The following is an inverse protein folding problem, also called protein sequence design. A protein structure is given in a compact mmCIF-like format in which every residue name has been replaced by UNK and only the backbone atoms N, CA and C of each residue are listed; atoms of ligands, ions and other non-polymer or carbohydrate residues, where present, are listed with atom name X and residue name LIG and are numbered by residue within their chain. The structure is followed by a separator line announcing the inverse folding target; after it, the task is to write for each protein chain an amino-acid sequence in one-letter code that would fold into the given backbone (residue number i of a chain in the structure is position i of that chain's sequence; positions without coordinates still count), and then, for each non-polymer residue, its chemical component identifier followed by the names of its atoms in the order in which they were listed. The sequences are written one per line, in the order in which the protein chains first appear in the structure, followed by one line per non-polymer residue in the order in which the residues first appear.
data_IF_256142099675
#
_entry.id   IF_256142099675
#
_cell.length_a   1.000
_cell.length_b   1.000
_cell.length_c   1.000
_cell.angle_alpha   90.00
_cell.angle_beta   90.00
_cell.angle_gamma   90.00
#
_symmetry.space_group_name_H-M   'P 1'
#
loop_
_entity.id
_entity.type
_entity.pdbx_description
1 polymer ?
#
# COMPACT_ATOMS: atom_id res chain seq x y z
N UNK A 1 -61.83 12.49 -44.06
CA UNK A 1 -61.42 11.14 -44.04
C UNK A 1 -63.31 10.74 -43.80
N UNK A 2 -63.45 10.68 -42.37
CA UNK A 2 -64.57 9.57 -42.40
C UNK A 2 -65.61 10.48 -43.33
N UNK A 3 -65.96 11.74 -44.03
CA UNK A 3 -66.96 12.21 -44.74
C UNK A 3 -66.94 11.69 -46.32
N UNK A 4 -65.49 11.31 -46.60
CA UNK A 4 -64.86 10.66 -47.68
C UNK A 4 -65.31 8.65 -48.04
N UNK A 5 -64.97 8.41 -46.80
CA UNK A 5 -65.36 6.87 -46.88
C UNK A 5 -66.65 6.58 -46.57
N UNK A 6 -67.66 7.30 -45.64
CA UNK A 6 -68.70 7.03 -45.53
C UNK A 6 -69.70 7.50 -46.58
N UNK A 7 -69.23 8.18 -47.96
CA UNK A 7 -69.61 8.06 -49.04
C UNK A 7 -69.72 6.92 -49.94
N UNK A 8 -68.79 6.33 -49.97
CA UNK A 8 -68.26 4.83 -50.75
C UNK A 8 -68.57 3.52 -49.49
N UNK A 9 -68.47 3.16 -48.61
CA UNK A 9 -69.32 2.43 -47.23
C UNK A 9 -70.00 3.42 -46.16
N UNK A 10 -70.80 2.77 -46.03
CA UNK A 10 -71.76 3.83 -44.86
C UNK A 10 -71.11 3.12 -43.48
N UNK A 11 -71.30 1.42 -43.02
CA UNK A 11 -70.55 0.81 -42.11
C UNK A 11 -69.19 0.95 -41.64
N UNK A 12 -68.25 1.31 -42.88
CA UNK A 12 -66.51 2.05 -42.37
C UNK A 12 -66.44 3.34 -41.86
N UNK A 13 -67.77 4.24 -42.76
CA UNK A 13 -67.87 5.21 -42.15
C UNK A 13 -68.66 5.76 -40.69
N UNK A 14 -69.22 4.73 -40.39
CA UNK A 14 -69.82 4.74 -38.91
C UNK A 14 -68.55 4.50 -38.51
N UNK A 15 -68.16 3.31 -38.21
CA UNK A 15 -66.79 3.34 -37.14
C UNK A 15 -66.09 4.08 -36.81
N UNK A 16 -65.80 5.18 -38.51
CA UNK A 16 -64.69 6.27 -38.07
C UNK A 16 -65.72 7.37 -36.89
N UNK A 17 -66.84 7.02 -37.29
CA UNK A 17 -67.54 8.29 -36.12
C UNK A 17 -67.52 7.50 -35.17
N UNK A 18 -67.65 6.41 -34.41
CA UNK A 18 -68.12 6.01 -33.33
C UNK A 18 -66.29 5.65 -32.50
N UNK A 19 -65.46 5.59 -33.53
CA UNK A 19 -63.83 5.93 -33.30
C UNK A 19 -63.49 7.26 -32.45
N UNK A 20 -63.94 8.20 -33.28
CA UNK A 20 -63.54 9.67 -32.99
C UNK A 20 -64.65 10.25 -32.06
N UNK A 21 -65.37 9.61 -31.74
CA UNK A 21 -66.44 9.84 -30.19
C UNK A 21 -65.81 9.45 -29.12
N UNK A 22 -65.26 7.86 -29.40
CA UNK A 22 -64.68 7.36 -28.40
C UNK A 22 -63.10 8.15 -27.84
N UNK A 23 -62.36 8.73 -29.05
CA UNK A 23 -61.84 9.29 -28.77
C UNK A 23 -61.46 10.97 -27.91
N UNK A 24 -62.92 11.46 -28.61
CA UNK A 24 -63.40 12.58 -27.71
C UNK A 24 -63.76 12.44 -26.42
N UNK A 25 -64.05 11.18 -26.12
CA UNK A 25 -64.61 10.68 -24.63
C UNK A 25 -63.25 10.28 -23.48
N UNK A 26 -62.41 9.87 -24.17
CA UNK A 26 -61.47 10.01 -23.68
C UNK A 26 -60.29 11.00 -23.11
N UNK A 27 -60.42 12.09 -24.17
CA UNK A 27 -59.39 13.64 -24.28
C UNK A 27 -60.36 13.95 -23.17
N UNK A 28 -61.80 13.97 -22.95
CA UNK A 28 -62.68 14.78 -21.84
C UNK A 28 -62.43 14.22 -20.76
N UNK A 29 -62.15 12.92 -20.57
CA UNK A 29 -62.14 12.36 -18.99
C UNK A 29 -60.55 12.68 -19.10
N UNK A 30 -59.57 12.70 -19.83
CA UNK A 30 -58.10 12.70 -19.78
C UNK A 30 -58.06 14.50 -18.35
N UNK A 31 -58.82 15.45 -19.64
CA UNK A 31 -58.79 16.47 -19.66
C UNK A 31 -59.26 17.19 -18.18
N UNK A 32 -60.34 16.10 -17.36
CA UNK A 32 -60.86 16.25 -15.86
C UNK A 32 -59.77 15.87 -15.00
N UNK A 33 -59.37 14.64 -15.19
CA UNK A 33 -58.17 14.03 -14.21
C UNK A 33 -56.52 15.24 -14.16
N UNK A 34 -56.70 15.96 -15.31
CA UNK A 34 -55.41 17.05 -15.21
C UNK A 34 -55.82 18.12 -14.44
N UNK A 35 -57.33 18.53 -14.30
CA UNK A 35 -57.36 19.71 -13.31
C UNK A 35 -57.40 19.47 -11.91
N UNK A 36 -57.35 18.20 -11.54
CA UNK A 36 -57.66 17.85 -10.35
C UNK A 36 -55.99 17.73 -9.79
N UNK A 37 -55.06 17.14 -10.82
CA UNK A 37 -53.34 16.99 -10.91
C UNK A 37 -53.44 18.16 -10.40
N UNK A 38 -53.90 19.41 -11.70
CA UNK A 38 -52.91 20.83 -11.29
C UNK A 38 -53.27 21.63 -10.33
N UNK A 39 -55.07 21.12 -9.81
CA UNK A 39 -55.45 21.95 -8.57
C UNK A 39 -54.53 21.28 -7.16
N UNK A 40 -53.95 20.32 -6.90
CA UNK A 40 -53.31 19.23 -5.81
C UNK A 40 -51.92 19.47 -6.22
N UNK A 41 -51.10 19.83 -7.53
CA UNK A 41 -49.77 20.14 -7.59
C UNK A 41 -49.51 21.73 -7.16
N UNK A 42 -50.43 22.14 -7.50
CA UNK A 42 -50.55 23.94 -7.32
C UNK A 42 -50.56 24.16 -5.90
N UNK A 43 -51.44 23.50 -4.77
CA UNK A 43 -51.29 23.75 -3.27
C UNK A 43 -50.08 22.91 -2.86
N UNK A 44 -49.83 22.40 -3.58
CA UNK A 44 -48.16 21.70 -3.11
C UNK A 44 -47.41 22.72 -2.84
N UNK A 45 -47.05 23.38 -4.37
CA UNK A 45 -46.21 24.20 -4.96
C UNK A 45 -46.22 25.22 -3.73
N UNK A 46 -48.01 25.91 -3.74
CA UNK A 46 -47.78 27.07 -2.67
C UNK A 46 -47.08 26.87 -0.91
N UNK A 47 -47.94 25.72 -0.81
CA UNK A 47 -47.27 25.04 0.39
C UNK A 47 -45.49 24.99 0.77
N UNK A 48 -44.78 24.93 -0.64
CA UNK A 48 -43.56 24.79 -0.55
C UNK A 48 -42.76 26.20 -0.71
N UNK A 49 -43.10 27.14 -1.59
CA UNK A 49 -43.67 28.38 -1.24
C UNK A 49 -43.11 29.23 0.03
N UNK A 50 -44.60 28.80 0.89
CA UNK A 50 -44.56 29.14 2.57
C UNK A 50 -43.14 28.79 3.24
N UNK A 51 -42.29 27.42 2.64
CA UNK A 51 -41.58 27.39 3.35
C UNK A 51 -39.83 28.07 2.67
N UNK A 52 -39.91 27.71 1.44
CA UNK A 52 -38.69 28.29 0.96
C UNK A 52 -38.48 29.20 -0.15
N UNK A 53 -39.17 30.34 0.24
CA UNK A 53 -39.80 31.28 -0.50
C UNK A 53 -38.86 32.35 -1.78
N UNK A 54 -37.30 31.62 -1.68
CA UNK A 54 -36.72 32.01 -2.82
C UNK A 54 -36.12 30.72 -3.80
N UNK A 55 -37.29 29.45 -3.82
CA UNK A 55 -37.39 28.95 -4.31
C UNK A 55 -38.16 29.22 -5.81
N UNK A 56 -37.79 28.22 -7.14
CA UNK A 56 -38.47 28.70 -8.48
C UNK A 56 -38.57 27.98 -9.19
N UNK A 57 -37.55 26.22 -9.04
CA UNK A 57 -38.49 25.51 -9.72
C UNK A 57 -39.39 24.81 -9.91
N UNK A 58 -40.20 24.53 -8.36
CA UNK A 58 -41.52 24.03 -8.70
C UNK A 58 -42.53 25.06 -9.44
N UNK A 59 -42.24 26.46 -9.25
CA UNK A 59 -43.47 27.51 -9.27
C UNK A 59 -42.96 27.24 -10.96
N UNK A 60 -41.55 27.50 -11.62
CA UNK A 60 -41.18 27.73 -12.69
C UNK A 60 -42.11 26.20 -13.78
N UNK A 61 -42.25 24.71 -13.30
CA UNK A 61 -42.78 23.71 -13.69
C UNK A 61 -44.36 23.83 -13.77
N UNK A 62 -45.00 24.51 -12.77
CA UNK A 62 -45.78 24.69 -12.62
C UNK A 62 -46.58 25.50 -13.61
N UNK A 63 -45.78 26.91 -13.88
CA UNK A 63 -46.35 27.90 -14.54
C UNK A 63 -46.28 27.12 -16.66
N UNK A 64 -45.02 26.25 -16.82
CA UNK A 64 -44.85 25.96 -17.34
C UNK A 64 -46.30 24.86 -18.39
N UNK A 65 -46.64 23.57 -17.38
CA UNK A 65 -47.80 23.41 -17.29
C UNK A 65 -48.98 23.44 -17.83
N UNK A 66 -49.46 24.72 -17.01
CA UNK A 66 -50.45 25.56 -17.18
C UNK A 66 -50.19 26.31 -18.71
N UNK A 67 -49.16 26.66 -19.28
CA UNK A 67 -49.22 27.06 -20.98
C UNK A 67 -49.08 25.62 -21.77
N UNK A 68 -48.70 24.62 -21.91
CA UNK A 68 -48.82 23.63 -22.22
C UNK A 68 -50.54 23.13 -22.23
N UNK A 69 -51.08 22.92 -21.01
CA UNK A 69 -52.30 22.63 -21.14
C UNK A 69 -53.49 23.96 -21.88
N UNK A 70 -53.27 25.35 -22.27
CA UNK A 70 -53.61 26.17 -22.75
C UNK A 70 -53.38 25.81 -24.22
N UNK A 71 -52.00 25.02 -24.90
CA UNK A 71 -51.76 24.47 -26.18
C UNK A 71 -52.65 23.41 -26.61
N UNK A 72 -53.57 23.03 -25.61
CA UNK A 72 -53.50 21.40 -25.83
C UNK A 72 -52.74 20.50 -25.66
N UNK A 73 -51.49 20.82 -25.28
CA UNK A 73 -50.57 19.29 -24.54
C UNK A 73 -50.79 19.03 -23.79
N UNK A 74 -52.10 17.93 -23.67
CA UNK A 74 -52.19 17.15 -22.87
C UNK A 74 -51.08 16.62 -21.19
N UNK A 75 -50.77 15.54 -22.41
CA UNK A 75 -49.84 14.56 -21.78
C UNK A 75 -48.59 15.46 -21.06
N UNK A 76 -48.49 16.74 -21.95
CA UNK A 76 -46.76 17.48 -21.43
C UNK A 76 -47.09 18.32 -20.12
N UNK A 77 -48.08 18.27 -20.23
CA UNK A 77 -48.96 19.34 -18.83
C UNK A 77 -48.86 18.43 -17.60
N UNK A 78 -49.87 17.47 -17.43
CA UNK A 78 -50.16 16.82 -16.99
C UNK A 78 -48.19 16.03 -15.87
N UNK A 79 -47.07 16.05 -16.72
CA UNK A 79 -46.50 15.39 -16.74
C UNK A 79 -45.25 16.77 -15.83
N UNK A 80 -45.77 17.97 -16.47
CA UNK A 80 -45.35 18.84 -15.41
C UNK A 80 -45.57 19.38 -14.39
N UNK A 81 -46.95 19.08 -14.13
CA UNK A 81 -47.30 19.50 -13.00
C UNK A 81 -47.01 18.31 -11.79
N UNK A 82 -46.79 17.00 -12.50
CA UNK A 82 -45.76 15.87 -11.57
C UNK A 82 -44.49 16.47 -11.29
N UNK A 83 -43.87 16.87 -12.30
CA UNK A 83 -42.50 17.70 -12.04
C UNK A 83 -42.82 18.29 -10.75
N UNK A 84 -43.30 19.54 -10.69
CA UNK A 84 -43.76 20.61 -9.86
C UNK A 84 -44.17 20.33 -8.29
N UNK A 85 -44.97 19.41 -8.27
CA UNK A 85 -45.65 18.65 -7.18
C UNK A 85 -44.11 17.71 -6.23
N UNK A 86 -43.64 16.77 -7.08
CA UNK A 86 -42.08 16.19 -6.44
C UNK A 86 -41.53 17.31 -5.81
N UNK A 87 -40.80 18.16 -7.00
CA UNK A 87 -40.33 19.38 -6.45
C UNK A 87 -40.15 20.00 -4.89
N UNK A 88 -41.92 20.48 -5.21
CA UNK A 88 -42.21 20.98 -3.95
C UNK A 88 -42.15 20.34 -2.70
N UNK A 89 -42.40 18.69 -3.14
CA UNK A 89 -42.50 17.90 -1.62
C UNK A 89 -40.95 17.89 -1.24
N UNK A 90 -40.21 17.44 -2.00
CA UNK A 90 -38.67 17.42 -1.58
C UNK A 90 -38.15 18.55 -0.61
N UNK A 91 -39.06 20.10 -1.39
CA UNK A 91 -38.97 21.25 -0.26
C UNK A 91 -39.66 20.97 0.52
N UNK A 92 -40.70 20.81 1.47
CA UNK A 92 -41.65 20.79 2.09
C UNK A 92 -40.82 19.44 3.12
N UNK A 93 -40.13 18.59 2.52
CA UNK A 93 -39.72 17.39 3.47
C UNK A 93 -38.49 17.49 3.64
N UNK A 94 -37.67 18.60 3.32
CA UNK A 94 -36.35 18.51 3.59
C UNK A 94 -35.58 19.68 3.75
N UNK A 95 -36.09 20.96 3.49
CA UNK A 95 -35.84 22.14 3.47
C UNK A 95 -35.07 22.33 4.92
N UNK A 96 -36.18 22.70 5.65
CA UNK A 96 -35.72 22.90 7.66
C UNK A 96 -34.63 22.43 7.64
N UNK A 97 -34.63 20.92 7.80
CA UNK A 97 -33.67 19.96 7.86
C UNK A 97 -32.50 20.28 7.53
N UNK A 98 -32.42 21.13 6.09
CA UNK A 98 -31.13 20.83 5.19
C UNK A 98 -30.39 21.61 5.65
N UNK A 99 -31.08 23.09 6.30
CA UNK A 99 -30.60 24.27 6.55
C UNK A 99 -30.40 24.48 7.99
N UNK A 100 -30.85 23.75 8.80
CA UNK A 100 -30.33 23.06 10.31
C UNK A 100 -29.45 22.15 10.28
N UNK A 101 -28.83 21.13 9.69
CA UNK A 101 -27.73 20.21 9.10
C UNK A 101 -26.38 21.01 8.52
N UNK A 102 -27.03 21.77 7.72
CA UNK A 102 -25.41 22.18 6.68
C UNK A 102 -25.28 23.79 8.34
N UNK A 103 -25.99 24.05 9.11
CA UNK A 103 -25.56 24.65 10.22
C UNK A 103 -24.48 24.06 11.13
N UNK A 104 -25.01 23.21 11.42
CA UNK A 104 -24.43 21.76 12.60
C UNK A 104 -23.49 21.82 11.76
N UNK A 105 -23.07 21.16 10.55
CA UNK A 105 -21.88 21.07 9.62
C UNK A 105 -21.03 21.83 10.18
N UNK A 106 -21.60 22.88 9.82
CA UNK A 106 -19.96 24.66 9.31
C UNK A 106 -20.12 24.73 11.21
N UNK A 107 -20.70 24.24 11.66
CA UNK A 107 -20.04 24.63 13.82
C UNK A 107 -19.18 23.22 13.65
N UNK A 108 -19.28 22.36 13.17
CA UNK A 108 -18.13 21.10 13.72
C UNK A 108 -17.22 21.26 13.04
N UNK A 109 -16.90 21.95 11.92
CA UNK A 109 -15.44 22.24 10.98
C UNK A 109 -14.70 23.21 11.37
N UNK A 110 -15.17 23.66 12.21
CA UNK A 110 -15.17 25.34 12.69
C UNK A 110 -13.54 24.98 13.56
N UNK A 111 -12.95 23.72 14.20
CA UNK A 111 -12.17 23.49 15.34
C UNK A 111 -11.20 23.03 13.81
N UNK A 112 -11.44 22.56 13.01
CA UNK A 112 -10.47 21.68 11.75
C UNK A 112 -9.27 22.88 11.46
N UNK A 113 -7.91 22.41 10.73
CA UNK A 113 -7.02 22.92 10.28
C UNK A 113 -6.55 22.29 8.82
N UNK A 114 -6.21 22.96 8.19
CA UNK A 114 -5.11 22.49 6.63
C UNK A 114 -5.73 21.51 6.13
N UNK A 115 -5.60 20.29 5.98
CA UNK A 115 -5.98 18.90 4.82
C UNK A 115 -7.62 18.67 5.32
N UNK A 116 -7.76 18.50 6.61
CA UNK A 116 -8.97 17.81 7.14
C UNK A 116 -9.88 19.26 6.96
N UNK A 117 -9.60 20.28 7.27
CA UNK A 117 -10.67 21.31 7.09
C UNK A 117 -10.99 21.59 5.26
N UNK A 118 -10.13 21.70 4.08
CA UNK A 118 -10.52 21.52 2.80
C UNK A 118 -11.17 20.72 3.08
N UNK A 119 -10.92 18.92 3.14
CA UNK A 119 -11.29 18.16 2.60
C UNK A 119 -13.17 18.15 2.84
N UNK A 120 -13.55 18.74 4.86
CA UNK A 120 -14.87 19.25 5.17
C UNK A 120 -15.31 20.63 4.43
N UNK A 121 -14.65 21.45 4.36
CA UNK A 121 -14.93 21.96 3.02
C UNK A 121 -15.84 22.19 1.76
N UNK A 122 -15.04 20.82 1.17
CA UNK A 122 -15.50 19.85 0.02
C UNK A 122 -16.79 19.70 0.29
N UNK A 123 -17.09 19.16 1.17
CA UNK A 123 -18.13 18.47 0.98
C UNK A 123 -18.95 19.42 1.81
N UNK A 124 -19.25 20.60 2.00
CA UNK A 124 -20.15 22.01 2.96
C UNK A 124 -20.25 22.57 1.49
N UNK A 125 -19.31 22.90 0.91
CA UNK A 125 -20.11 23.40 -0.53
C UNK A 125 -21.06 22.43 -1.63
N UNK A 126 -20.37 21.27 -1.59
CA UNK A 126 -21.86 20.30 -1.84
C UNK A 126 -22.88 19.88 -1.23
N UNK A 127 -23.21 20.40 0.11
CA UNK A 127 -24.35 20.64 0.02
C UNK A 127 -25.17 21.75 -0.11
N UNK A 128 -24.49 22.77 0.45
CA UNK A 128 -24.88 24.05 -0.26
C UNK A 128 -24.75 24.56 -2.00
N UNK A 129 -24.40 23.58 -2.91
CA UNK A 129 -24.44 23.40 -4.11
C UNK A 129 -25.71 23.07 -4.18
N UNK A 130 -26.27 21.71 -3.55
CA UNK A 130 -27.42 21.07 -3.57
C UNK A 130 -28.81 21.89 -3.28
N UNK A 131 -28.37 22.77 -2.23
CA UNK A 131 -29.48 23.92 -1.65
C UNK A 131 -29.86 24.57 -2.97
N UNK A 132 -28.65 25.49 -3.59
CA UNK A 132 -28.63 26.24 -4.64
C UNK A 132 -29.65 25.41 -6.29
N UNK A 133 -28.88 24.22 -6.26
CA UNK A 133 -30.08 23.67 -6.80
C UNK A 133 -31.59 23.09 -6.66
N UNK A 134 -31.79 23.64 -5.28
CA UNK A 134 -33.30 22.99 -4.91
C UNK A 134 -33.23 21.56 -4.75
N UNK A 135 -32.53 21.30 -4.19
CA UNK A 135 -32.30 19.74 -3.96
C UNK A 135 -32.15 19.39 -2.71
N UNK A 136 -33.08 19.88 -1.68
CA UNK A 136 -32.45 19.37 -0.20
C UNK A 136 -32.57 18.64 0.22
N UNK A 137 -33.07 17.68 -0.03
CA UNK A 137 -33.32 15.70 0.10
C UNK A 137 -31.35 15.69 0.07
N UNK A 138 -31.14 16.25 -1.06
CA UNK A 138 -29.46 15.70 -1.62
C UNK A 138 -28.76 16.59 -0.39
N UNK A 139 -28.89 17.50 -0.08
CA UNK A 139 -28.04 18.60 0.87
C UNK A 139 -28.06 18.39 1.82
N UNK A 140 -29.30 17.73 2.77
CA UNK A 140 -29.58 17.35 4.27
C UNK A 140 -28.62 15.72 4.11
N UNK A 141 -28.33 14.64 3.43
CA UNK A 141 -28.00 13.59 3.43
C UNK A 141 -26.58 14.15 3.34
N UNK A 142 -25.88 14.76 2.79
CA UNK A 142 -24.26 15.50 2.94
C UNK A 142 -24.11 16.43 4.14
N UNK A 143 -24.71 17.05 4.71
CA UNK A 143 -24.54 18.13 5.59
C UNK A 143 -24.98 17.16 6.88
N UNK A 144 -25.49 15.96 7.27
CA UNK A 144 -25.98 15.41 8.20
C UNK A 144 -24.82 14.28 8.43
N UNK A 145 -23.78 14.03 7.24
CA UNK A 145 -22.73 13.45 7.57
C UNK A 145 -21.24 13.75 8.39
N UNK A 146 -21.56 15.07 7.70
CA UNK A 146 -20.43 16.31 8.40
C UNK A 146 -19.91 16.01 9.58
N UNK A 147 -20.75 16.06 10.48
CA UNK A 147 -20.23 15.82 11.71
C UNK A 147 -19.56 14.26 12.31
N UNK A 148 -20.05 13.32 11.81
CA UNK A 148 -19.19 12.14 12.02
C UNK A 148 -18.12 12.11 11.25
N UNK A 149 -18.02 12.46 10.29
CA UNK A 149 -16.60 12.59 9.93
C UNK A 149 -15.61 13.49 10.59
N UNK A 150 -16.33 14.62 10.97
CA UNK A 150 -15.16 15.30 12.23
C UNK A 150 -14.86 14.53 13.45
N UNK A 151 -15.62 13.91 14.16
CA UNK A 151 -15.51 13.45 14.96
C UNK A 151 -14.78 12.22 14.79
N UNK A 152 -14.81 11.02 13.60
CA UNK A 152 -13.82 10.46 13.25
C UNK A 152 -12.47 11.37 13.40
N UNK A 153 -12.55 12.40 12.26
CA UNK A 153 -11.27 13.03 12.31
C UNK A 153 -9.96 13.16 13.75
N UNK A 154 -11.28 14.08 14.80
CA UNK A 154 -10.84 14.17 15.65
C UNK A 154 -10.22 13.41 16.73
N UNK A 155 -10.89 11.57 16.76
CA UNK A 155 -10.47 10.37 17.47
C UNK A 155 -8.86 10.05 16.70
N UNK A 156 -8.78 10.00 15.23
CA UNK A 156 -7.57 9.81 14.25
C UNK A 156 -6.19 10.53 14.71
N UNK A 157 -7.04 12.09 15.05
CA UNK A 157 -5.91 12.98 15.01
C UNK A 157 -5.02 12.39 16.68
N UNK A 158 -5.90 12.55 17.80
CA UNK A 158 -5.80 12.08 19.32
C UNK A 158 -5.11 10.68 18.73
N UNK A 159 -5.15 9.52 18.47
CA UNK A 159 -4.34 8.70 18.00
C UNK A 159 -2.74 8.81 17.50
N UNK A 160 -2.98 9.84 16.80
CA UNK A 160 -2.06 10.33 15.90
C UNK A 160 -1.27 11.40 17.13
N UNK A 161 -1.25 11.93 17.91
CA UNK A 161 -1.14 12.63 19.15
C UNK A 161 -0.14 11.68 20.29
N UNK A 162 -1.12 10.63 20.48
CA UNK A 162 -0.88 9.79 21.32
C UNK A 162 0.28 8.96 21.01
N UNK A 163 0.66 8.38 19.21
CA UNK A 163 2.08 7.66 18.69
C UNK A 163 2.65 8.83 18.51
N UNK A 164 2.87 9.88 18.32
CA UNK A 164 3.65 11.15 18.10
C UNK A 164 4.72 11.27 19.47
N UNK A 165 3.87 11.18 20.58
CA UNK A 165 4.18 10.85 22.02
C UNK A 165 5.14 10.18 22.49
N UNK A 166 4.41 8.72 21.89
CA UNK A 166 5.16 7.58 22.65
C UNK A 166 6.60 7.76 21.33
N UNK A 167 6.51 8.32 20.68
CA UNK A 167 7.80 8.07 19.60
C UNK A 167 8.88 8.95 19.81
N UNK A 168 8.36 10.13 20.28
CA UNK A 168 9.21 11.21 20.60
C UNK A 168 9.87 10.52 22.19
N UNK A 169 9.24 9.90 23.44
CA UNK A 169 9.48 9.44 24.46
C UNK A 169 10.72 8.46 24.11
N UNK A 170 10.36 7.30 22.95
CA UNK A 170 11.32 6.30 22.79
C UNK A 170 12.97 6.70 22.46
N UNK A 171 12.39 7.67 21.38
CA UNK A 171 13.51 8.46 20.98
C UNK A 171 14.82 9.46 21.86
N UNK A 172 14.00 9.87 23.07
CA UNK A 172 14.86 10.56 23.96
C UNK A 172 15.33 9.69 25.24
N UNK A 173 14.78 8.28 24.53
CA UNK A 173 15.44 7.04 25.96
C UNK A 173 17.07 6.64 24.69
N UNK A 174 16.63 6.97 23.56
CA UNK A 174 17.96 6.00 22.83
C UNK A 174 19.07 6.64 23.00
N UNK A 175 20.47 5.75 23.34
CA UNK A 175 21.60 6.40 23.80
C UNK A 175 22.45 5.53 23.10
N UNK A 176 23.26 6.29 22.60
CA UNK A 176 24.22 6.16 21.69
C UNK A 176 23.69 5.08 20.05
N UNK A 177 22.86 5.98 19.66
CA UNK A 177 22.09 5.63 18.15
C UNK A 177 22.09 6.92 16.83
N UNK A 178 22.63 7.12 16.21
CA UNK A 178 22.14 7.99 15.07
C UNK A 178 21.01 8.11 15.18
N UNK A 179 20.94 9.81 15.83
CA UNK A 179 19.37 9.79 15.99
C UNK A 179 18.87 11.06 14.60
N UNK A 180 19.79 11.16 13.43
CA UNK A 180 19.26 12.48 12.55
C UNK A 180 17.83 12.23 11.57
N UNK A 181 17.75 11.25 10.93
CA UNK A 181 16.98 10.67 10.40
C UNK A 181 15.25 11.19 11.36
N UNK A 182 15.60 10.29 12.52
CA UNK A 182 14.81 10.01 13.04
C UNK A 182 14.23 11.40 13.86
N UNK A 183 15.08 12.65 14.34
CA UNK A 183 14.90 13.93 14.47
C UNK A 183 14.11 14.48 13.40
N UNK A 184 14.41 14.05 11.77
CA UNK A 184 13.95 14.97 10.68
C UNK A 184 12.05 14.44 10.62
N UNK A 185 12.14 12.83 10.77
CA UNK A 185 11.04 12.11 10.47
C UNK A 185 9.78 13.04 12.18
N UNK A 186 10.52 13.18 12.82
CA UNK A 186 9.69 13.27 14.04
C UNK A 186 8.96 14.68 14.07
N UNK A 187 9.91 16.10 13.10
CA UNK A 187 9.61 17.39 12.90
C UNK A 187 8.98 17.22 11.64
N UNK A 188 8.54 16.08 10.57
CA UNK A 188 7.78 16.08 9.94
C UNK A 188 6.50 15.43 10.42
N UNK A 189 6.48 14.45 12.00
CA UNK A 189 5.22 14.00 11.82
C UNK A 189 4.35 15.21 13.00
N UNK A 190 5.39 16.07 13.70
CA UNK A 190 5.12 17.36 14.23
C UNK A 190 4.03 18.61 13.03
N UNK A 191 5.14 18.47 12.04
CA UNK A 191 4.37 19.68 11.11
C UNK A 191 2.99 18.94 10.68
N UNK A 192 3.18 17.58 9.99
CA UNK A 192 1.64 17.26 9.50
C UNK A 192 1.26 17.16 10.52
N UNK A 193 1.14 17.19 11.82
CA UNK A 193 -0.16 17.09 13.01
C UNK A 193 -1.07 19.03 12.76
N UNK A 194 0.48 19.95 12.79
CA UNK A 194 -0.03 21.17 12.81
C UNK A 194 -0.77 21.35 11.62
N UNK A 195 -0.47 20.83 10.09
CA UNK A 195 -1.40 20.50 8.87
C UNK A 195 -2.65 19.88 9.14
N UNK A 196 -3.11 19.23 10.70
CA UNK A 196 -4.38 18.51 10.47
C UNK A 196 -4.28 17.24 9.72
N UNK A 197 -2.96 17.00 9.23
CA UNK A 197 -2.85 15.02 8.88
C UNK A 197 -2.36 14.14 9.58
N UNK A 198 -3.43 14.14 10.95
CA UNK A 198 -3.18 12.67 11.78
C UNK A 198 -3.13 11.51 10.75
N UNK A 199 -3.09 11.02 10.23
CA UNK A 199 -2.73 9.84 9.28
C UNK A 199 -1.55 10.12 9.07
N UNK A 200 -0.69 11.12 8.20
CA UNK A 200 0.71 10.95 8.23
C UNK A 200 1.58 11.03 9.22
N UNK A 201 1.02 12.11 10.28
CA UNK A 201 2.01 12.04 11.56
C UNK A 201 1.73 10.85 12.42
N UNK A 202 0.75 9.96 12.04
CA UNK A 202 0.68 8.71 12.86
C UNK A 202 1.75 7.40 12.21
N UNK A 203 1.36 7.54 10.91
CA UNK A 203 2.54 7.00 10.30
C UNK A 203 3.39 7.04 10.40
N UNK A 204 4.22 8.57 10.42
CA UNK A 204 5.69 8.66 10.31
C UNK A 204 6.05 8.02 12.06
N UNK A 205 5.52 8.15 12.74
CA UNK A 205 5.34 8.19 14.41
C UNK A 205 5.30 6.44 14.70
N UNK A 206 4.92 5.84 14.16
CA UNK A 206 4.83 3.81 14.07
C UNK A 206 6.25 4.02 13.08
N UNK A 207 6.71 4.55 11.91
CA UNK A 207 8.11 3.98 11.53
C UNK A 207 9.02 4.57 12.82
N UNK A 208 8.87 5.04 13.47
CA UNK A 208 10.11 5.78 14.00
C UNK A 208 10.45 5.03 15.06
N UNK A 209 9.36 4.90 16.05
CA UNK A 209 9.12 3.11 16.33
C UNK A 209 9.90 2.28 16.29
N UNK A 210 9.52 1.30 15.22
CA UNK A 210 9.87 0.59 14.16
C UNK A 210 11.27 0.67 14.07
N UNK A 211 11.79 1.53 13.69
CA UNK A 211 12.99 1.84 13.04
C UNK A 211 14.01 1.79 14.38
N UNK A 212 13.68 2.56 15.51
CA UNK A 212 14.17 2.52 16.81
C UNK A 212 14.46 1.13 17.20
N UNK A 213 13.08 0.08 17.26
CA UNK A 213 13.46 -0.87 18.04
C UNK A 213 14.29 -2.13 17.54
N UNK A 214 14.01 -1.76 16.06
CA UNK A 214 14.92 -3.14 15.06
C UNK A 214 16.22 -2.58 15.24
N UNK A 215 16.45 -0.91 15.09
CA UNK A 215 18.07 -0.94 15.49
C UNK A 215 18.83 -1.28 17.00
N UNK A 216 18.14 -0.98 18.28
CA UNK A 216 18.25 -1.60 19.42
C UNK A 216 18.02 -3.15 19.47
N UNK A 217 17.86 -3.93 18.42
CA UNK A 217 18.01 -5.11 18.49
C UNK A 217 18.97 -5.54 17.90
N UNK A 218 19.16 -4.52 16.92
CA UNK A 218 20.12 -4.95 16.01
C UNK A 218 21.79 -4.98 17.04
N UNK A 219 21.94 -3.34 17.92
CA UNK A 219 22.85 -3.02 18.16
C UNK A 219 23.22 -4.17 19.34
N UNK A 220 22.52 -4.53 20.36
CA UNK A 220 22.15 -5.64 21.12
C UNK A 220 22.61 -7.01 20.71
N UNK A 221 22.10 -7.39 19.36
CA UNK A 221 22.79 -8.35 18.12
C UNK A 221 24.63 -8.41 18.14
N UNK A 222 24.73 -6.95 17.67
CA UNK A 222 26.20 -6.86 17.41
C UNK A 222 27.03 -7.06 18.09
N UNK A 223 26.48 -6.04 19.47
CA UNK A 223 27.42 -6.71 20.78
C UNK A 223 27.49 -7.94 21.45
N UNK A 224 26.50 -8.95 21.15
CA UNK A 224 26.60 -9.56 21.44
C UNK A 224 27.93 -10.77 20.41
N UNK A 225 27.88 -10.58 19.11
CA UNK A 225 28.73 -10.91 18.21
C UNK A 225 29.94 -10.53 18.80
N UNK A 226 30.48 -8.79 19.10
CA UNK A 226 31.89 -8.74 19.42
C UNK A 226 32.39 -9.08 20.60
N UNK A 227 31.74 -9.82 21.43
CA UNK A 227 32.01 -10.63 22.52
C UNK A 227 33.03 -11.89 22.08
N UNK A 228 32.25 -12.20 20.93
CA UNK A 228 33.08 -13.65 20.70
C UNK A 228 34.07 -13.06 19.34
N UNK A 229 34.30 -11.98 19.21
CA UNK A 229 35.73 -11.62 18.07
C UNK A 229 36.40 -12.13 18.26
N UNK A 230 37.58 -12.61 18.96
CA UNK A 230 38.64 -13.33 19.29
C UNK A 230 38.49 -14.49 19.30
N UNK A 231 37.22 -15.57 19.17
CA UNK A 231 36.83 -16.39 18.98
C UNK A 231 36.75 -16.32 17.07
N UNK A 232 36.22 -15.44 16.72
CA UNK A 232 35.87 -15.38 15.48
C UNK A 232 37.80 -15.25 14.52
N UNK A 233 38.25 -14.18 15.56
CA UNK A 233 39.79 -14.12 14.53
C UNK A 233 40.64 -15.28 14.58
N UNK A 234 40.61 -16.08 15.80
CA UNK A 234 41.06 -17.86 15.65
C UNK A 234 40.49 -18.39 14.22
N UNK A 235 39.69 -18.29 13.65
CA UNK A 235 38.81 -18.68 12.80
C UNK A 235 39.67 -18.52 11.29
N UNK A 236 40.76 -17.57 11.08
CA UNK A 236 41.34 -17.06 10.38
C UNK A 236 43.09 -16.86 10.52
N UNK A 237 42.95 -17.20 11.94
CA UNK A 237 44.98 -16.90 11.98
C UNK A 237 45.67 -18.33 10.94
N UNK A 238 46.31 -17.95 10.60
CA UNK A 238 47.40 -18.27 9.58
C UNK A 238 46.61 -18.69 8.22
N UNK A 239 45.30 -18.23 8.23
CA UNK A 239 44.74 -18.29 6.87
C UNK A 239 45.45 -17.37 5.57
N UNK A 240 45.42 -17.75 4.12
CA UNK A 240 45.84 -16.87 3.23
C UNK A 240 45.51 -15.98 3.20
N UNK A 241 44.17 -16.02 3.47
CA UNK A 241 43.10 -14.25 3.38
C UNK A 241 43.25 -13.69 4.69
N UNK A 242 43.92 -14.00 5.80
CA UNK A 242 43.98 -13.43 6.88
C UNK A 242 43.44 -11.99 6.59
N UNK A 243 44.49 -10.86 6.08
CA UNK A 243 44.41 -9.44 5.95
C UNK A 243 42.95 -8.87 5.53
N UNK A 244 42.28 -9.79 4.75
CA UNK A 244 41.25 -9.66 3.79
C UNK A 244 39.96 -10.04 5.28
N UNK A 245 39.82 -10.41 5.96
CA UNK A 245 39.36 -11.17 7.34
C UNK A 245 39.18 -9.85 8.04
N UNK A 246 40.61 -9.95 8.72
CA UNK A 246 40.97 -8.48 9.35
C UNK A 246 40.33 -7.07 8.89
N UNK A 247 40.78 -6.73 7.76
CA UNK A 247 39.77 -5.80 7.24
C UNK A 247 38.36 -5.64 7.25
N UNK A 248 37.13 -6.89 6.77
CA UNK A 248 36.31 -6.93 6.80
C UNK A 248 35.89 -6.48 8.51
N UNK A 249 36.31 -7.10 9.37
CA UNK A 249 35.64 -7.12 10.70
C UNK A 249 36.40 -5.78 11.17
N UNK A 250 37.33 -5.03 10.57
CA UNK A 250 37.53 -3.41 10.72
C UNK A 250 37.11 -2.61 10.74
N UNK A 251 36.41 -2.84 9.49
CA UNK A 251 35.27 -2.06 8.76
C UNK A 251 34.01 -2.22 9.27
N UNK A 252 33.61 -3.57 9.92
CA UNK A 252 32.19 -3.80 10.90
C UNK A 252 32.92 -3.07 12.22
N UNK A 253 34.13 -2.99 12.94
CA UNK A 253 34.24 -2.16 13.78
C UNK A 253 34.15 -0.72 13.82
N UNK A 254 34.44 -0.25 12.78
CA UNK A 254 34.02 1.26 12.57
C UNK A 254 32.66 1.93 12.48
N UNK A 255 32.17 1.02 11.91
CA UNK A 255 30.69 1.04 11.66
C UNK A 255 29.91 1.16 12.82
N UNK A 256 30.58 0.22 13.82
CA UNK A 256 29.91 0.37 15.32
C UNK A 256 30.29 1.60 16.02
N UNK A 257 31.47 1.89 16.12
CA UNK A 257 32.05 3.15 16.19
C UNK A 257 31.11 4.47 15.74
N UNK A 258 31.15 4.05 14.63
CA UNK A 258 29.79 5.22 14.08
C UNK A 258 28.51 5.06 14.08
N UNK A 259 27.85 4.44 15.36
CA UNK A 259 26.38 4.02 15.43
C UNK A 259 25.71 3.11 14.16
N UNK A 260 26.29 2.83 13.32
CA UNK A 260 25.67 2.06 12.34
C UNK A 260 25.07 0.83 12.52
N UNK A 261 24.51 0.37 13.62
CA UNK A 261 23.96 -0.86 14.30
C UNK A 261 23.81 -2.13 13.01
N UNK A 262 23.16 -1.51 12.73
CA UNK A 262 22.25 -2.26 11.79
C UNK A 262 22.83 -2.61 10.60
N UNK A 263 23.72 -2.18 9.69
CA UNK A 263 24.94 -2.15 8.64
C UNK A 263 25.66 -3.21 9.64
N UNK A 264 26.22 -2.57 10.71
CA UNK A 264 27.61 -3.62 11.55
C UNK A 264 27.00 -5.00 11.74
N UNK A 265 25.55 -5.29 11.86
CA UNK A 265 25.20 -6.60 12.07
C UNK A 265 24.97 -7.33 10.72
N UNK A 266 24.55 -6.69 9.88
CA UNK A 266 24.04 -7.14 8.08
C UNK A 266 25.94 -7.94 7.73
N UNK A 267 26.92 -6.98 8.40
CA UNK A 267 28.37 -7.32 7.74
C UNK A 267 28.77 -7.87 8.44
N UNK A 268 28.15 -8.55 9.78
CA UNK A 268 28.63 -9.67 10.61
C UNK A 268 28.18 -11.12 10.29
N UNK A 269 26.72 -10.75 10.07
CA UNK A 269 26.30 -11.98 9.49
C UNK A 269 26.95 -12.33 8.21
N UNK A 270 26.97 -11.62 7.37
CA UNK A 270 27.76 -12.06 5.99
C UNK A 270 29.04 -12.51 6.12
N UNK A 271 29.91 -11.79 7.03
CA UNK A 271 31.54 -12.13 7.66
C UNK A 271 31.30 -13.67 8.00
N UNK A 272 30.56 -14.41 9.06
CA UNK A 272 30.19 -15.31 9.60
C UNK A 272 29.37 -16.75 8.96
N UNK A 273 28.80 -15.74 7.85
CA UNK A 273 28.54 -17.52 6.70
C UNK A 273 29.05 -17.80 5.58
N UNK A 274 30.41 -16.33 5.35
CA UNK A 274 31.19 -16.50 4.29
C UNK A 274 32.64 -17.43 4.95
N UNK A 275 32.83 -17.23 6.34
CA UNK A 275 33.51 -18.29 7.47
C UNK A 275 33.12 -19.56 6.67
N UNK A 276 31.75 -19.60 7.62
CA UNK A 276 31.42 -21.08 7.67
C UNK A 276 31.02 -21.97 6.40
N UNK A 277 31.13 -21.30 5.30
CA UNK A 277 31.24 -21.77 4.11
C UNK A 277 32.63 -22.34 3.37
N UNK A 278 33.64 -21.56 3.83
CA UNK A 278 35.26 -21.64 3.50
C UNK A 278 35.44 -22.86 4.70
N UNK A 279 34.90 -22.75 5.77
CA UNK A 279 35.57 -24.03 6.70
C UNK A 279 34.88 -25.45 6.17
N UNK A 280 33.37 -25.57 5.60
CA UNK A 280 32.67 -26.49 4.63
C UNK A 280 33.77 -26.96 3.75
N UNK A 281 34.57 -25.96 2.93
CA UNK A 281 35.10 -26.30 2.00
C UNK A 281 36.44 -26.68 2.44
N UNK A 282 37.05 -26.68 3.20
CA UNK A 282 38.07 -26.79 4.10
C UNK A 282 38.27 -28.53 4.40
N UNK A 283 36.97 -28.66 5.06
CA UNK A 283 36.23 -30.06 5.43
C UNK A 283 36.50 -30.88 4.62
N UNK A 284 35.85 -30.70 3.42
CA UNK A 284 35.09 -31.33 2.24
C UNK A 284 37.03 -31.46 1.32
N UNK A 285 38.27 -30.48 1.27
CA UNK A 285 39.29 -30.91 1.08
C UNK A 285 40.39 -31.57 1.62
N UNK A 286 40.01 -31.39 3.26
CA UNK A 286 41.08 -32.52 4.06
C UNK A 286 40.09 -33.67 4.03
N UNK A 287 39.14 -34.42 3.55
CA UNK A 287 38.50 -35.65 3.29
C UNK A 287 39.48 -36.12 2.09
N UNK A 288 39.04 -35.38 1.17
CA UNK A 288 40.16 -35.35 -0.07
C UNK A 288 41.31 -35.83 -0.01
N UNK A 289 42.17 -34.77 0.41
CA UNK A 289 43.33 -35.21 0.69
C UNK A 289 43.84 -36.45 1.53
N UNK A 290 42.89 -36.59 2.70
CA UNK A 290 43.27 -37.95 3.37
C UNK A 290 42.87 -38.94 2.34
N UNK A 291 41.73 -38.88 1.56
CA UNK A 291 41.51 -40.07 0.54
C UNK A 291 42.99 -40.17 -0.37
N UNK A 292 43.59 -38.96 -0.95
CA UNK A 292 44.80 -39.12 -1.91
C UNK A 292 46.06 -39.58 -0.72
N UNK A 293 46.09 -39.37 -0.05
CA UNK A 293 47.51 -39.88 0.66
C UNK A 293 47.33 -41.33 0.98
N UNK A 294 46.21 -41.92 1.60
CA UNK A 294 46.06 -43.49 1.78
C UNK A 294 45.94 -44.23 0.55
N UNK A 295 45.62 -43.39 -0.97
CA UNK A 295 45.98 -44.13 -1.97
C UNK A 295 47.06 -43.64 -2.66
N UNK A 296 48.02 -42.58 -2.51
CA UNK A 296 49.42 -42.53 -2.67
C UNK A 296 49.92 -43.93 -1.78
N UNK A 297 49.86 -44.27 -0.63
CA UNK A 297 50.28 -44.45 0.33
C UNK A 297 50.71 -46.46 -0.88
N UNK A 298 49.14 -46.54 -0.77
CA UNK A 298 49.03 -47.98 -1.55
C UNK A 298 49.99 -48.10 -3.04
N UNK A 299 49.51 -46.76 -3.63
CA UNK A 299 50.31 -46.79 -4.67
C UNK A 299 51.77 -46.87 -4.61
N UNK A 300 52.58 -46.50 -3.38
CA UNK A 300 53.78 -46.34 -3.12
C UNK A 300 54.38 -47.89 -3.02
N UNK A 301 53.54 -48.44 -1.98
CA UNK A 301 53.99 -49.93 -1.51
C UNK A 301 53.99 -50.73 -2.94
N UNK A 302 53.02 -50.44 -4.19
CA UNK A 302 53.12 -51.64 -5.16
C UNK A 302 54.12 -51.23 -6.10
N UNK A 303 54.58 -49.88 -6.01
CA UNK A 303 56.08 -49.16 -7.26
C UNK A 303 56.86 -49.79 -6.11
N UNK A 304 57.26 -50.43 -5.20
CA UNK A 304 58.58 -50.41 -4.64
C UNK A 304 58.25 -52.44 -4.46
N UNK A 305 57.28 -53.02 -4.98
CA UNK A 305 57.00 -54.38 -5.00
C UNK A 305 57.49 -54.70 -6.60
N UNK A 306 57.18 -53.76 -7.40
CA UNK A 306 57.52 -53.86 -8.36
C UNK A 306 58.89 -52.95 -9.48
N UNK A 307 59.82 -52.91 -8.42
CA UNK A 307 61.54 -52.21 -8.32
C UNK A 307 61.36 -51.24 -8.86
N UNK A 308 60.25 -50.23 -8.48
CA UNK A 308 60.24 -48.76 -9.19
C UNK A 308 60.74 -47.67 -7.47
N UNK A 309 62.18 -47.73 -7.85
CA UNK A 309 62.47 -47.06 -6.31
C UNK A 309 61.87 -45.44 -6.19
N UNK A 310 62.54 -44.94 -5.07
CA UNK A 310 62.14 -43.53 -4.83
C UNK A 310 63.31 -42.26 -5.69
N UNK A 311 64.00 -42.56 -6.30
CA UNK A 311 64.29 -41.89 -7.28
C UNK A 311 63.69 -41.70 -8.64
N UNK A 312 62.75 -42.64 -8.77
CA UNK A 312 61.56 -42.43 -10.35
C UNK A 312 61.04 -40.91 -10.41
N UNK A 313 60.93 -40.41 -11.10
CA UNK A 313 61.08 -39.05 -11.45
C UNK A 313 59.26 -38.65 -11.19
N UNK A 314 58.53 -39.55 -11.38
CA UNK A 314 56.61 -39.48 -11.82
C UNK A 314 56.45 -39.56 -9.56
N UNK A 315 57.19 -40.51 -9.50
CA UNK A 315 56.82 -40.58 -7.58
C UNK A 315 57.76 -39.78 -6.91
N UNK A 316 58.62 -38.63 -7.33
CA UNK A 316 58.97 -37.56 -6.51
C UNK A 316 57.95 -36.37 -6.70
N UNK A 317 57.30 -36.63 -8.50
CA UNK A 317 56.41 -35.54 -8.81
C UNK A 317 55.06 -35.54 -7.74
N UNK A 318 54.55 -36.85 -7.44
CA UNK A 318 53.44 -37.17 -7.10
C UNK A 318 53.48 -36.61 -5.21
N UNK A 319 54.45 -37.19 -4.97
CA UNK A 319 54.70 -36.93 -3.63
C UNK A 319 55.02 -35.23 -3.18
N UNK A 320 55.46 -34.27 -4.17
CA UNK A 320 55.61 -33.36 -4.03
C UNK A 320 54.39 -32.20 -4.15
N UNK A 321 53.42 -32.65 -4.93
CA UNK A 321 52.29 -32.58 -5.40
C UNK A 321 51.14 -32.61 -4.11
N UNK A 322 51.38 -34.06 -3.38
CA UNK A 322 50.32 -34.21 -2.47
C UNK A 322 51.25 -33.41 -1.39
N UNK A 323 52.18 -33.44 -1.15
CA UNK A 323 53.19 -32.24 0.04
C UNK A 323 52.41 -30.99 -0.19
N UNK A 324 52.39 -30.45 -1.24
CA UNK A 324 51.81 -29.06 -1.67
C UNK A 324 50.35 -28.96 -1.28
N UNK A 325 49.56 -29.61 -1.62
CA UNK A 325 48.21 -30.01 -0.80
C UNK A 325 48.03 -30.08 0.45
N UNK A 326 48.60 -30.61 1.02
CA UNK A 326 48.76 -30.55 2.42
C UNK A 326 49.40 -29.10 3.10
N UNK A 327 50.12 -28.56 2.65
CA UNK A 327 50.81 -27.29 2.79
C UNK A 327 49.23 -26.32 2.40
N UNK A 328 48.81 -26.76 1.13
CA UNK A 328 47.95 -25.38 0.53
C UNK A 328 46.52 -25.58 1.67
N UNK A 329 46.12 -26.55 2.23
CA UNK A 329 45.08 -26.85 3.22
C UNK A 329 45.60 -25.88 4.36
N UNK A 330 46.79 -26.40 4.82
CA UNK A 330 47.07 -25.71 6.32
C UNK A 330 46.82 -24.35 5.91
N UNK A 331 47.24 -23.86 5.23
CA UNK A 331 47.22 -22.16 4.71
C UNK A 331 45.61 -21.83 4.37
N UNK A 332 44.95 -22.58 4.53
CA UNK A 332 43.37 -22.48 4.38
C UNK A 332 43.31 -22.49 2.25
N UNK A 333 44.06 -22.17 1.83
CA UNK A 333 44.30 -22.19 0.32
C UNK A 333 43.40 -23.38 -0.69
N UNK A 334 42.45 -23.59 -0.43
CA UNK A 334 41.60 -24.79 -0.73
C UNK A 334 41.39 -25.05 -2.27
N UNK A 335 41.64 -23.87 -2.85
CA UNK A 335 41.41 -23.85 -4.49
C UNK A 335 43.54 -24.79 -4.79
N UNK A 336 44.02 -23.96 -4.25
CA UNK A 336 45.47 -24.71 -4.38
C UNK A 336 45.57 -25.75 -3.80
N UNK A 337 45.08 -25.96 -2.87
CA UNK A 337 44.92 -27.68 -2.34
C UNK A 337 44.13 -28.50 -3.63
N UNK A 338 43.17 -28.09 -3.61
CA UNK A 338 42.44 -29.08 -4.68
C UNK A 338 42.93 -28.95 -6.43
N UNK A 339 43.85 -28.10 -6.75
CA UNK A 339 44.29 -28.31 -7.92
C UNK A 339 45.63 -29.32 -8.06
N UNK A 340 46.44 -28.89 -6.48
CA UNK A 340 48.04 -30.19 -6.20
C UNK A 340 46.93 -31.75 -5.92
N UNK A 341 45.56 -31.56 -5.49
CA UNK A 341 45.44 -33.19 -5.36
C UNK A 341 44.40 -34.07 -6.94
N UNK A 342 44.11 -32.95 -7.83
CA UNK A 342 44.23 -33.23 -8.84
C UNK A 342 45.63 -33.63 -9.90
N UNK A 343 46.45 -32.77 -9.54
CA UNK A 343 47.65 -33.22 -10.16
C UNK A 343 48.39 -34.56 -9.57
N UNK A 344 48.51 -34.83 -8.40
CA UNK A 344 48.86 -35.89 -7.56
C UNK A 344 48.15 -37.09 -8.10
N UNK A 345 46.53 -37.30 -8.09
CA UNK A 345 45.62 -38.01 -9.05
C UNK A 345 46.60 -38.72 -10.26
N UNK A 346 45.81 -37.56 -11.17
CA UNK A 346 46.71 -37.57 -12.45
C UNK A 346 47.93 -38.39 -12.52
N UNK A 347 48.76 -38.19 -11.72
CA UNK A 347 50.24 -38.71 -11.38
C UNK A 347 50.14 -40.28 -10.84
N UNK A 348 49.63 -40.41 -10.14
CA UNK A 348 49.43 -41.66 -9.13
C UNK A 348 48.59 -42.70 -10.51
N UNK A 349 47.69 -42.05 -11.27
CA UNK A 349 46.70 -42.69 -12.21
C UNK A 349 48.71 -43.38 -13.46
N UNK A 350 48.94 -42.68 -13.64
CA UNK A 350 49.92 -42.23 -14.46
C UNK A 350 51.41 -44.12 -13.93
N UNK A 351 51.57 -43.56 -12.33
CA UNK A 351 52.22 -44.54 -12.25
C UNK A 351 52.08 -45.80 -12.16
N UNK A 352 50.53 -46.34 -11.81
CA UNK A 352 49.70 -47.30 -11.80
C UNK A 352 49.53 -48.34 -12.80
N UNK A 353 49.85 -47.26 -13.95
CA UNK A 353 50.11 -48.06 -15.72
C UNK A 353 51.62 -48.86 -15.80
N UNK A 354 52.37 -48.07 -14.67
CA UNK A 354 53.80 -48.96 -14.63
C UNK A 354 53.72 -50.53 -14.04
N UNK A 355 52.82 -50.72 -13.29
CA UNK A 355 52.61 -51.79 -12.75
C UNK A 355 51.78 -52.82 -12.93
#
# INVERSE_FOLDING_TARGET
RANEIGWTDFSEGMKLLDSAEDDIERTLSLSKDIIDIEKDSERTVIDSEGIAPRTERPRKAMNQGKRELELGSLREAEKLFRIAKIRALDIIEHWENAEIAIQNAREAITGLRGSDLERMQSLMRAAEDEMDNESPGGALIIAQAIPGHVENLGEAMSAAKSKVEDAKEMLSRTDGLDTTIWDEMLSNATQAMEDGNGSMARGLADSIIREITATEEAKSSMQRALRQRKSLRKRWEGHIQENEWEEKLQEILDDTKSEKWRVALEKMETLTSDLDAIYAAQEDAEELLNFIENEWKDTRNKLESCGIGPQDKDRLACESEVSKARIALNSGDVDSCLKSLGKSDELMERLRRRF
#
